data_IF_260927423228
#
_entry.id   IF_260927423228
#
_cell.length_a   1.000
_cell.length_b   1.000
_cell.length_c   1.000
_cell.angle_alpha   90.00
_cell.angle_beta   90.00
_cell.angle_gamma   90.00
#
_symmetry.space_group_name_H-M   'P 1'
#
loop_
_entity.id
_entity.type
_entity.pdbx_description
1 polymer ?
#
# COMPACT_ATOMS: atom_id res chain seq x y z
N UNK A 1 -4.59 18.93 -5.74
CA UNK A 1 -5.48 18.33 -5.78
C UNK A 1 -5.64 17.74 -4.11
N UNK A 2 -6.71 17.41 -4.24
CA UNK A 2 -7.28 16.90 -3.11
C UNK A 2 -7.46 15.18 -2.98
N UNK A 3 -6.58 14.61 -2.52
CA UNK A 3 -6.85 13.59 -2.27
C UNK A 3 -7.87 13.24 -1.27
N UNK A 4 -8.94 12.12 -2.40
CA UNK A 4 -9.86 11.99 -0.86
C UNK A 4 -9.96 9.89 -1.19
N UNK A 5 -10.17 9.65 0.37
CA UNK A 5 -10.72 8.25 0.73
C UNK A 5 -11.65 7.78 -0.16
N UNK A 6 -11.14 6.88 -1.21
CA UNK A 6 -11.99 6.28 -2.11
C UNK A 6 -12.22 4.44 -1.90
N UNK A 7 -13.09 4.12 -1.65
CA UNK A 7 -13.27 2.01 -1.40
C UNK A 7 -13.21 1.88 -3.14
N UNK A 8 -12.38 0.66 -3.00
CA UNK A 8 -12.44 -0.55 -4.01
C UNK A 8 -13.68 -1.05 -4.57
N UNK A 9 -14.21 -0.56 -5.16
CA UNK A 9 -15.66 -0.99 -5.92
C UNK A 9 -15.22 -2.67 -7.03
N UNK A 10 -16.80 -2.96 -7.40
CA UNK A 10 -16.78 -3.64 -8.23
C UNK A 10 -16.28 -3.26 -9.62
N UNK A 11 -16.09 -2.29 -10.24
CA UNK A 11 -15.41 -1.66 -11.30
C UNK A 11 -14.06 -1.99 -11.44
N UNK A 12 -13.15 -1.71 -10.35
CA UNK A 12 -11.74 -1.36 -10.40
C UNK A 12 -11.69 -2.53 -9.76
N UNK A 13 -12.03 -3.11 -8.88
CA UNK A 13 -11.69 -4.55 -7.84
C UNK A 13 -10.92 -5.93 -9.35
N UNK A 14 -11.51 -5.77 -10.33
CA UNK A 14 -10.97 -6.30 -11.34
C UNK A 14 -9.68 -6.40 -11.90
N UNK A 15 -8.70 -5.40 -11.56
CA UNK A 15 -7.56 -4.85 -11.83
C UNK A 15 -6.59 -5.38 -11.02
N UNK A 16 -7.08 -5.92 -9.59
CA UNK A 16 -6.23 -5.98 -8.36
C UNK A 16 -6.90 -8.07 -8.37
N UNK A 17 -6.50 -8.54 -9.29
CA UNK A 17 -6.44 -9.70 -9.41
C UNK A 17 -6.90 -10.82 -8.20
N UNK A 18 -5.91 -10.56 -7.41
CA UNK A 18 -6.22 -11.32 -5.56
C UNK A 18 -6.78 -11.19 -5.21
N UNK A 19 -7.98 -9.69 -4.99
CA UNK A 19 -8.78 -9.20 -4.13
C UNK A 19 -10.30 -10.48 -4.82
N UNK A 20 -10.76 -10.36 -3.45
CA UNK A 20 -12.60 -10.95 -3.85
C UNK A 20 -13.40 -9.83 -3.01
N UNK A 21 -15.12 -10.10 -3.63
CA UNK A 21 -15.98 -9.47 -2.94
C UNK A 21 -16.03 -9.39 -1.89
N UNK A 22 -15.67 -9.96 -0.67
CA UNK A 22 -15.52 -9.87 0.66
C UNK A 22 -14.05 -9.10 1.35
N UNK A 23 -13.32 -8.62 0.36
CA UNK A 23 -12.29 -7.71 0.78
C UNK A 23 -13.00 -6.18 0.43
N UNK A 24 -12.74 -5.49 1.70
CA UNK A 24 -12.86 -3.91 1.82
C UNK A 24 -11.88 -2.98 1.85
N UNK A 25 -11.44 -2.66 0.55
CA UNK A 25 -10.12 -2.25 0.27
C UNK A 25 -10.21 -0.35 0.17
N UNK A 26 -9.62 0.30 0.33
CA UNK A 26 -9.96 1.85 0.17
C UNK A 26 -8.02 2.23 -0.29
N UNK A 27 -8.32 3.52 -0.97
CA UNK A 27 -7.12 4.15 -1.27
C UNK A 27 -7.49 5.94 -1.79
N UNK A 28 -6.18 6.65 -1.49
CA UNK A 28 -6.49 8.23 -1.97
C UNK A 28 -6.19 8.56 -3.32
N UNK A 29 -5.31 8.01 -3.90
CA UNK A 29 -5.32 8.61 -5.60
C UNK A 29 -4.87 7.15 -6.61
N UNK A 30 -4.50 7.63 -7.70
CA UNK A 30 -4.03 6.63 -8.24
C UNK A 30 -3.26 6.88 -9.41
N UNK A 31 -2.09 5.74 -8.82
CA UNK A 31 -0.62 5.29 -9.57
C UNK A 31 -0.73 4.84 -11.26
N UNK A 32 -0.57 5.06 -12.07
CA UNK A 32 0.03 5.06 -13.21
C UNK A 32 1.40 4.09 -13.50
N UNK A 33 1.55 3.05 -13.65
CA UNK A 33 2.67 2.60 -13.66
C UNK A 33 3.25 3.19 -14.86
N UNK A 34 4.46 2.72 -15.11
CA UNK A 34 6.02 3.17 -16.27
C UNK A 34 5.44 4.30 -16.60
N UNK A 35 4.60 5.15 -16.14
CA UNK A 35 4.68 6.55 -16.69
C UNK A 35 6.25 7.79 -15.82
N UNK A 36 6.44 7.10 -14.86
CA UNK A 36 7.28 8.07 -14.38
C UNK A 36 6.77 9.03 -13.33
N UNK A 37 7.74 9.72 -12.61
CA UNK A 37 7.25 10.38 -11.67
C UNK A 37 6.39 11.85 -11.75
N UNK A 38 6.80 12.21 -13.10
CA UNK A 38 6.15 13.60 -13.68
C UNK A 38 4.60 13.80 -14.10
N UNK A 39 3.92 12.17 -14.14
CA UNK A 39 3.22 11.79 -14.95
C UNK A 39 1.83 12.43 -14.21
N UNK A 40 1.55 12.56 -12.25
CA UNK A 40 0.13 13.03 -11.77
C UNK A 40 0.91 13.63 -10.46
N UNK A 41 0.20 13.86 -10.05
CA UNK A 41 0.96 14.25 -8.27
C UNK A 41 0.58 13.05 -7.78
N UNK A 42 -0.32 11.61 -7.74
CA UNK A 42 0.18 10.75 -7.28
C UNK A 42 1.61 9.96 -7.74
N UNK A 43 1.93 9.96 -8.64
CA UNK A 43 2.84 9.04 -8.98
C UNK A 43 4.30 9.98 -8.56
N UNK A 44 4.44 11.16 -8.61
CA UNK A 44 5.42 12.02 -8.01
C UNK A 44 5.52 11.90 -6.51
N UNK A 45 3.82 11.65 -5.84
CA UNK A 45 3.90 11.57 -4.33
C UNK A 45 5.05 9.81 -4.25
N UNK A 46 4.12 9.19 -4.55
CA UNK A 46 4.90 7.66 -4.06
C UNK A 46 6.00 7.21 -5.18
N UNK A 47 6.58 8.03 -6.16
CA UNK A 47 8.09 7.58 -6.64
C UNK A 47 8.82 8.61 -5.73
N UNK A 48 8.60 10.02 -4.66
CA UNK A 48 9.24 10.26 -3.72
C UNK A 48 9.11 9.69 -2.34
N UNK A 49 8.54 8.94 -2.08
CA UNK A 49 7.87 7.77 -0.70
C UNK A 49 8.95 7.04 -1.11
N UNK A 50 8.94 6.33 -2.43
CA UNK A 50 10.00 5.34 -2.34
C UNK A 50 11.70 5.41 -2.73
N UNK A 51 12.10 6.48 -2.84
CA UNK A 51 13.17 6.83 -2.64
C UNK A 51 14.01 6.21 -1.60
N UNK A 52 15.14 5.39 -2.45
CA UNK A 52 16.22 4.47 -1.41
C UNK A 52 16.39 4.81 -0.28
N UNK A 53 16.80 4.53 0.80
CA UNK A 53 17.48 4.53 1.93
C UNK A 53 18.94 5.03 1.53
N UNK A 54 19.61 4.26 0.40
CA UNK A 54 20.96 4.68 0.20
C UNK A 54 21.25 5.88 -0.26
N UNK A 55 20.12 6.96 -0.33
CA UNK A 55 20.22 8.71 -1.11
C UNK A 55 20.04 9.25 0.34
N UNK A 56 19.73 8.30 1.73
CA UNK A 56 19.85 9.50 3.18
C UNK A 56 21.16 10.22 3.13
N UNK A 57 20.92 11.47 3.46
CA UNK A 57 21.86 12.53 3.59
C UNK A 57 21.97 13.15 1.97
N UNK A 58 21.74 12.91 1.08
CA UNK A 58 21.34 13.67 -0.44
C UNK A 58 19.99 14.58 -0.16
N UNK A 59 20.68 15.74 -0.71
CA UNK A 59 19.68 16.56 -1.02
C UNK A 59 18.15 16.06 -1.44
N UNK A 60 18.01 14.78 -2.41
CA UNK A 60 17.05 14.41 -2.78
C UNK A 60 15.96 13.65 -1.85
N UNK A 61 16.80 13.38 -0.95
CA UNK A 61 16.00 12.87 0.37
C UNK A 61 15.04 13.36 1.40
N UNK A 62 15.09 14.69 1.38
CA UNK A 62 13.99 15.41 1.58
C UNK A 62 13.03 15.36 0.79
N UNK A 63 12.54 15.12 -0.35
CA UNK A 63 11.43 14.90 -0.89
C UNK A 63 10.99 13.17 -0.59
N UNK A 64 11.38 12.54 -0.03
CA UNK A 64 11.13 11.13 0.88
C UNK A 64 10.23 11.49 1.93
N UNK A 65 11.37 12.82 2.74
CA UNK A 65 10.44 13.12 3.86
C UNK A 65 9.31 14.08 4.02
N UNK A 66 9.27 14.77 2.75
CA UNK A 66 7.88 15.34 2.39
C UNK A 66 6.76 14.44 2.08
N UNK A 67 7.13 13.76 0.95
CA UNK A 67 5.87 12.80 0.71
C UNK A 67 5.43 11.98 2.25
N UNK A 68 6.41 11.23 2.91
CA UNK A 68 5.68 10.98 3.79
C UNK A 68 4.98 12.02 5.62
N UNK A 69 5.30 13.10 5.63
CA UNK A 69 4.60 14.35 6.33
C UNK A 69 2.93 13.98 5.10
N UNK A 70 3.21 14.31 3.95
CA UNK A 70 1.90 14.18 3.09
C UNK A 70 1.19 12.97 3.37
N UNK A 71 1.49 12.28 3.07
CA UNK A 71 0.65 11.25 3.46
C UNK A 71 0.29 10.94 5.05
N UNK A 72 0.87 11.53 6.29
CA UNK A 72 0.17 11.14 7.41
C UNK A 72 -0.50 12.24 7.64
N UNK A 73 -0.79 13.21 7.07
CA UNK A 73 -1.82 14.36 7.02
C UNK A 73 -2.97 13.51 6.49
N UNK A 74 -2.80 13.05 5.25
CA UNK A 74 -4.07 12.50 4.78
C UNK A 74 -4.48 11.31 5.89
N UNK A 75 -3.53 10.38 6.68
CA UNK A 75 -4.14 10.08 7.75
C UNK A 75 -4.73 10.26 8.29
N UNK A 76 -4.34 11.47 8.98
CA UNK A 76 -5.16 12.16 10.22
C UNK A 76 -6.93 12.48 9.84
N UNK A 77 -6.94 12.51 8.97
CA UNK A 77 -8.30 13.37 7.98
C UNK A 77 -8.70 12.44 7.98
N UNK A 78 -8.68 11.07 8.16
CA UNK A 78 -9.68 9.72 8.05
C UNK A 78 -10.73 9.95 9.84
N UNK A 79 -12.23 9.84 9.49
CA UNK A 79 -12.73 9.46 11.11
C UNK A 79 -12.78 8.01 11.54
N UNK A 80 -12.75 8.84 12.18
CA UNK A 80 -13.22 7.50 13.69
C UNK A 80 -11.90 6.41 14.38
N UNK A 81 -10.88 7.61 13.85
CA UNK A 81 -9.29 6.93 14.19
C UNK A 81 -8.75 5.80 15.49
N UNK A 82 -9.85 5.83 16.56
CA UNK A 82 -9.81 5.88 18.17
C UNK A 82 -10.21 4.53 18.01
N UNK A 83 -11.11 4.21 16.69
CA UNK A 83 -11.32 2.45 16.58
C UNK A 83 -10.56 1.53 15.33
N UNK A 84 -9.40 2.34 15.05
CA UNK A 84 -8.53 1.94 14.13
C UNK A 84 -7.03 1.51 14.22
N UNK A 85 -6.61 0.51 14.20
CA UNK A 85 -5.03 -0.05 14.34
C UNK A 85 -4.68 -0.23 12.96
N UNK A 86 -3.47 0.75 13.03
CA UNK A 86 -3.08 0.38 11.62
C UNK A 86 -2.23 -0.62 11.47
N UNK A 87 -1.95 -1.47 10.75
CA UNK A 87 -0.81 -2.21 10.68
C UNK A 87 -0.21 -2.55 9.49
N UNK A 88 1.28 -1.91 9.23
CA UNK A 88 2.29 -1.55 7.88
C UNK A 88 2.19 -2.68 7.16
N UNK A 89 2.29 -3.18 6.39
CA UNK A 89 2.80 -4.00 5.25
C UNK A 89 4.59 -3.87 5.93
N UNK A 90 5.07 -5.36 5.84
CA UNK A 90 6.76 -4.90 6.35
C UNK A 90 7.59 -4.53 4.88
N UNK A 91 8.26 -4.09 4.69
CA UNK A 91 9.24 -3.94 3.58
C UNK A 91 9.70 -4.98 3.13
N UNK A 92 10.30 -5.35 2.24
CA UNK A 92 11.27 -6.79 1.22
C UNK A 92 12.48 -6.81 1.75
N UNK A 93 12.63 -6.20 2.54
CA UNK A 93 14.12 -6.25 3.24
C UNK A 93 13.71 -6.35 5.36
N UNK A 94 14.46 -7.27 5.67
CA UNK A 94 14.40 -7.31 6.90
C UNK A 94 15.27 -6.06 7.87
N UNK A 95 14.94 -6.67 9.29
CA UNK A 95 15.23 -5.09 9.96
C UNK A 95 16.34 -5.11 9.85
N UNK A 96 17.26 -6.04 9.54
CA UNK A 96 19.04 -6.12 9.83
C UNK A 96 19.48 -5.94 9.18
N UNK A 97 18.78 -5.36 7.64
CA UNK A 97 19.39 -5.56 6.38
C UNK A 97 19.56 -3.76 6.71
N UNK A 98 20.88 -3.30 5.67
CA UNK A 98 21.24 -2.15 6.03
C UNK A 98 20.63 -1.36 4.81
N UNK A 99 19.78 -2.09 3.96
CA UNK A 99 18.81 -1.38 2.71
C UNK A 99 17.37 -1.47 3.28
N UNK A 100 16.87 -1.90 4.57
CA UNK A 100 15.50 -1.97 5.15
C UNK A 100 15.00 0.16 5.37
N UNK A 101 13.89 -0.76 4.55
CA UNK A 101 13.31 0.86 4.29
C UNK A 101 11.78 0.77 5.25
N UNK A 102 11.97 1.68 6.53
CA UNK A 102 10.94 1.60 7.55
C UNK A 102 9.40 2.42 7.30
N UNK A 103 9.79 3.12 5.46
CA UNK A 103 8.80 4.06 5.41
C UNK A 103 7.29 3.94 6.02
N UNK A 104 6.90 3.13 5.97
CA UNK A 104 5.21 2.95 6.39
C UNK A 104 5.35 3.51 7.95
N UNK A 105 6.36 2.70 8.25
CA UNK A 105 6.41 3.15 10.11
C UNK A 105 6.51 4.83 9.91
N UNK A 106 7.36 4.77 9.47
CA UNK A 106 7.79 6.79 9.50
C UNK A 106 6.56 7.83 8.95
N UNK A 107 5.92 6.97 8.15
CA UNK A 107 4.55 7.77 7.92
C UNK A 107 3.46 7.45 9.23
N UNK A 108 3.40 6.37 9.58
CA UNK A 108 2.12 6.38 11.20
C UNK A 108 3.00 7.20 12.07
N UNK A 109 4.06 6.68 12.21
CA UNK A 109 4.91 7.69 13.31
C UNK A 109 4.70 9.02 13.11
N UNK A 110 4.67 9.57 11.93
CA UNK A 110 4.73 11.06 11.24
C UNK A 110 3.12 11.36 11.83
N UNK A 111 2.08 10.99 11.17
CA UNK A 111 0.58 11.20 11.52
C UNK A 111 0.40 10.85 13.18
N UNK A 112 0.91 9.97 13.84
CA UNK A 112 0.30 10.03 15.40
C UNK A 112 1.59 11.16 16.33
N UNK A 113 2.16 11.54 15.98
CA UNK A 113 3.10 13.12 16.00
C UNK A 113 2.00 14.28 15.61
N UNK A 114 1.09 14.02 14.53
CA UNK A 114 0.15 14.89 14.52
C UNK A 114 -0.84 14.56 15.08
N UNK A 115 -1.98 14.20 15.48
CA UNK A 115 -3.40 13.01 16.38
C UNK A 115 -2.25 11.94 16.68
N UNK A 116 -2.35 11.72 18.12
CA UNK A 116 -1.98 10.94 19.21
C UNK A 116 -3.07 9.97 19.29
N UNK A 117 -4.39 9.92 18.31
CA UNK A 117 -5.82 8.96 18.03
C UNK A 117 -4.47 7.99 17.41
N UNK A 118 -3.93 7.95 16.67
CA UNK A 118 -2.89 7.05 15.59
C UNK A 118 -2.61 6.01 16.63
N UNK A 119 -3.17 4.44 16.39
CA UNK A 119 -2.70 3.46 16.75
C UNK A 119 -2.07 3.01 15.55
N UNK A 120 -1.10 2.02 16.01
CA UNK A 120 -0.60 1.42 14.48
C UNK A 120 0.49 0.27 15.29
N UNK A 121 0.59 -0.94 14.93
CA UNK A 121 0.77 -2.19 15.42
C UNK A 121 1.89 -2.93 14.30
N UNK A 122 3.24 -3.07 14.67
CA UNK A 122 3.89 -3.91 13.60
C UNK A 122 3.33 -5.69 13.58
N UNK A 123 2.40 -5.88 13.73
CA UNK A 123 1.68 -7.33 13.96
C UNK A 123 2.39 -8.25 12.96
N UNK A 124 2.98 -8.11 11.58
CA UNK A 124 3.35 -8.57 10.75
C UNK A 124 4.94 -8.60 10.77
N UNK A 125 6.25 -8.83 10.56
CA UNK A 125 7.24 -8.90 9.87
C UNK A 125 8.14 -10.07 8.81
N UNK A 126 8.73 -9.59 7.87
CA UNK A 126 9.23 -10.33 6.96
C UNK A 126 10.57 -11.17 8.03
N UNK A 127 10.25 -12.11 7.44
CA UNK A 127 11.42 -13.27 8.42
C UNK A 127 13.37 -13.01 7.53
N UNK A 128 12.94 -12.83 6.35
CA UNK A 128 14.47 -12.95 5.62
C UNK A 128 13.91 -12.06 4.70
N UNK A 129 15.12 -11.23 4.47
CA UNK A 129 15.63 -10.21 3.66
C UNK A 129 15.46 -11.14 2.09
N UNK A 130 14.21 -10.55 1.24
CA UNK A 130 14.27 -10.71 -0.08
C UNK A 130 15.07 -10.02 -0.94
N UNK A 131 15.81 -10.53 -2.32
CA UNK A 131 16.54 -10.37 -3.04
C UNK A 131 15.11 -8.99 -4.01
N UNK A 132 15.48 -8.11 -4.50
CA UNK A 132 14.67 -7.36 -5.47
C UNK A 132 14.35 -8.01 -6.51
N UNK A 133 12.76 -8.49 -6.98
CA UNK A 133 12.74 -9.61 -7.46
C UNK A 133 12.81 -8.77 -9.14
N UNK A 134 13.70 -7.97 -9.65
CA UNK A 134 14.34 -7.03 -10.77
C UNK A 134 14.75 -8.34 -12.03
N UNK A 135 15.13 -9.29 -11.71
CA UNK A 135 15.25 -10.68 -12.53
C UNK A 135 14.16 -12.07 -12.46
N UNK A 136 13.43 -12.31 -11.79
CA UNK A 136 12.36 -13.31 -11.93
C UNK A 136 11.22 -12.66 -12.35
N UNK A 137 10.85 -12.88 -13.30
CA UNK A 137 9.39 -12.92 -14.14
C UNK A 137 8.47 -13.46 -13.70
N UNK A 138 8.26 -13.99 -12.53
CA UNK A 138 7.54 -14.85 -11.58
C UNK A 138 7.26 -13.60 -10.29
N UNK A 139 5.72 -13.11 -10.65
CA UNK A 139 5.34 -12.76 -9.42
C UNK A 139 5.10 -13.64 -8.30
N UNK A 140 5.51 -13.48 -7.15
CA UNK A 140 5.22 -14.65 -5.66
C UNK A 140 3.65 -14.30 -5.67
N UNK A 141 3.05 -15.36 -5.23
CA UNK A 141 1.66 -15.74 -4.72
C UNK A 141 1.56 -15.10 -3.11
N UNK A 142 0.59 -14.82 -2.90
CA UNK A 142 0.40 -14.46 -1.80
C UNK A 142 0.67 -15.42 -0.58
N UNK A 143 0.56 -16.90 -0.38
CA UNK A 143 1.03 -17.76 0.05
C UNK A 143 2.51 -17.86 0.03
N UNK A 144 2.89 -17.76 -0.92
CA UNK A 144 4.43 -17.90 -0.67
C UNK A 144 5.10 -16.38 -0.06
N UNK A 145 4.48 -15.50 -0.26
CA UNK A 145 4.58 -13.88 0.87
C UNK A 145 4.37 -14.09 2.31
N UNK A 146 2.95 -14.91 2.50
CA UNK A 146 2.83 -15.30 3.84
C UNK A 146 3.88 -16.28 4.43
N UNK A 147 4.14 -16.97 3.30
CA UNK A 147 5.33 -18.26 4.46
C UNK A 147 6.61 -17.77 5.13
N UNK A 148 6.84 -16.16 4.41
CA UNK A 148 7.48 -15.69 4.73
C UNK A 148 7.77 -14.68 5.86
N UNK A 149 5.85 -14.25 6.08
CA UNK A 149 5.74 -13.34 7.33
C UNK A 149 5.46 -14.34 8.78
N UNK A 150 6.02 -13.24 9.41
CA UNK A 150 6.18 -13.85 11.32
C UNK A 150 4.66 -12.69 11.81
N UNK A 151 4.24 -13.67 12.96
CA UNK A 151 3.22 -12.47 13.47
C UNK A 151 3.96 -12.75 14.76
N UNK A 152 3.70 -11.21 14.89
CA UNK A 152 4.09 -10.49 16.39
C UNK A 152 3.23 -10.39 17.59
N UNK A 153 3.15 -12.06 18.42
CA UNK A 153 1.79 -11.88 19.67
C UNK A 153 1.97 -10.83 20.77
N UNK A 154 3.74 -10.19 20.90
CA UNK A 154 3.68 -9.07 21.58
C UNK A 154 2.96 -7.45 21.43
N UNK A 155 2.83 -7.41 19.76
CA UNK A 155 1.88 -6.57 19.20
C UNK A 155 0.61 -6.44 19.51
N UNK A 156 -0.19 -7.64 19.46
CA UNK A 156 -1.53 -7.89 19.54
C UNK A 156 -2.43 -7.63 20.85
N UNK A 157 -1.75 -6.68 22.02
CA UNK A 157 -2.60 -6.18 22.50
C UNK A 157 -3.16 -4.83 22.48
N UNK A 158 -4.43 -4.92 23.12
CA UNK A 158 -5.30 -4.16 23.16
C UNK A 158 -5.90 -3.37 21.69
N UNK A 159 -5.55 -4.06 20.67
CA UNK A 159 -5.77 -3.71 19.54
C UNK A 159 -7.55 -3.31 19.60
N UNK A 160 -7.53 -2.22 18.62
CA UNK A 160 -9.17 -1.72 18.48
C UNK A 160 -10.11 -2.35 17.58
N UNK A 161 -10.73 -1.87 17.22
CA UNK A 161 -11.95 -2.34 16.70
C UNK A 161 -11.81 -2.99 15.80
N UNK A 162 -11.04 -2.37 14.71
CA UNK A 162 -10.91 -2.66 13.26
C UNK A 162 -9.02 -2.53 13.13
N UNK A 163 -8.75 -3.88 12.05
CA UNK A 163 -7.00 -3.44 11.73
C UNK A 163 -7.38 -2.96 10.49
N UNK A 164 -6.76 -2.18 10.43
CA UNK A 164 -6.03 -1.73 9.13
C UNK A 164 -5.26 -1.95 7.99
N UNK A 165 -4.78 -2.87 7.66
CA UNK A 165 -3.43 -2.99 6.38
C UNK A 165 -3.13 -1.75 5.97
N UNK A 166 -2.22 -1.25 6.11
CA UNK A 166 -1.50 -0.11 5.25
C UNK A 166 -0.39 -0.18 4.56
N UNK A 167 -0.23 0.21 3.01
CA UNK A 167 0.46 -0.05 1.94
C UNK A 167 0.71 1.37 1.08
N UNK A 168 1.54 1.57 0.52
CA UNK A 168 1.87 2.34 -0.18
C UNK A 168 1.02 2.22 -1.96
N UNK A 169 0.98 1.35 -2.05
CA UNK A 169 0.10 0.62 -3.86
C UNK A 169 -0.13 -0.21 -3.83
N UNK A 170 -1.90 -0.48 -3.77
CA UNK A 170 -2.34 -1.56 -4.49
C UNK A 170 -2.21 -2.09 -5.67
N UNK A 171 -1.42 -3.30 -5.62
CA UNK A 171 -1.06 -3.47 -7.59
C UNK A 171 -2.06 -4.62 -7.65
N UNK A 172 -1.41 -6.33 -7.79
CA UNK A 172 -2.60 -7.10 -7.46
C UNK A 172 -3.05 -7.33 -6.54
N UNK A 173 -2.46 -7.16 -5.49
CA UNK A 173 -3.13 -7.29 -3.80
C UNK A 173 -2.12 -8.54 -3.07
N UNK A 174 -1.25 -8.89 -4.13
CA UNK A 174 -0.89 -10.47 -3.12
C UNK A 174 -0.39 -9.84 -1.47
N UNK A 175 0.04 -9.12 -1.20
CA UNK A 175 1.21 -8.53 -0.15
C UNK A 175 -0.23 -8.16 0.86
N UNK A 176 -1.29 -7.61 0.91
CA UNK A 176 -2.69 -7.22 1.25
C UNK A 176 -3.05 -8.86 1.70
N UNK A 177 -3.28 -9.93 0.25
CA UNK A 177 -3.98 -11.12 1.30
C UNK A 177 -3.07 -11.84 2.02
N UNK A 178 -1.82 -11.70 1.94
CA UNK A 178 -1.01 -12.19 2.54
C UNK A 178 -0.74 -12.09 4.11
N UNK A 179 -0.76 -10.35 4.15
CA UNK A 179 -0.99 -9.72 5.54
C UNK A 179 -2.19 -10.18 6.46
N UNK A 180 -3.52 -10.17 5.26
CA UNK A 180 -4.59 -10.67 5.87
C UNK A 180 -4.80 -11.59 6.10
N UNK A 181 -4.17 -13.18 5.45
CA UNK A 181 -4.10 -14.52 5.67
C UNK A 181 -3.15 -14.87 7.41
N UNK A 182 -2.31 -13.97 7.55
CA UNK A 182 -1.28 -14.16 8.63
C UNK A 182 -2.26 -13.86 9.59
N UNK A 183 -2.94 -12.51 10.01
CA UNK A 183 -3.91 -11.90 10.58
C UNK A 183 -4.45 -12.91 11.20
N UNK A 184 -5.32 -13.34 10.38
CA UNK A 184 -6.68 -14.12 10.37
C UNK A 184 -6.58 -15.32 11.01
N UNK A 185 -5.27 -16.00 10.56
CA UNK A 185 -4.79 -17.31 11.22
C UNK A 185 -4.47 -17.13 13.49
N UNK A 186 -4.44 -15.93 13.74
CA UNK A 186 -4.11 -15.59 14.92
C UNK A 186 -4.93 -15.03 15.54
N UNK A 187 -6.13 -14.07 14.54
CA UNK A 187 -6.55 -13.21 15.32
C UNK A 187 -8.57 -13.48 14.21
N UNK A 188 -8.80 -14.41 14.53
CA UNK A 188 -10.14 -15.11 13.09
C UNK A 188 -11.13 -13.71 13.21
N UNK A 189 -11.41 -13.33 14.35
CA UNK A 189 -12.77 -12.42 14.54
C UNK A 189 -12.42 -11.10 14.29
N UNK A 190 -11.31 -10.87 14.03
CA UNK A 190 -10.63 -9.79 13.78
C UNK A 190 -11.24 -8.84 11.78
N UNK A 191 -12.18 -7.67 12.37
CA UNK A 191 -12.45 -6.94 11.15
C UNK A 191 -11.39 -6.20 10.57
N UNK A 192 -10.80 -6.66 9.15
CA UNK A 192 -10.00 -6.32 8.53
C UNK A 192 -10.01 -5.58 7.26
N UNK A 193 -9.32 -4.44 7.12
CA UNK A 193 -9.44 -3.55 5.64
C UNK A 193 -8.64 -3.27 5.16
N UNK A 194 -8.49 -3.16 3.98
CA UNK A 194 -7.14 -2.57 3.34
C UNK A 194 -7.30 -1.18 3.03
N UNK A 195 -5.91 -0.30 3.27
CA UNK A 195 -5.97 1.19 2.87
C UNK A 195 -4.43 1.83 2.33
N UNK A 196 -4.60 1.86 1.21
CA UNK A 196 -3.39 2.18 0.38
C UNK A 196 -3.26 3.78 0.15
N UNK A 197 -1.97 4.26 -0.11
CA UNK A 197 -1.85 5.29 -0.52
C UNK A 197 -2.26 5.92 -2.17
N UNK A 198 -2.26 4.72 -2.93
CA UNK A 198 -2.76 4.61 -4.26
C UNK A 198 -3.14 3.51 -4.49
N UNK A 199 -3.90 2.87 -5.67
CA UNK A 199 -4.50 1.95 -6.34
C UNK A 199 -3.57 2.15 -7.64
N UNK A 200 -2.61 1.07 -8.35
CA UNK A 200 -2.38 1.15 -9.59
C UNK A 200 -3.81 0.89 -10.27
N UNK A 201 -3.70 2.15 -11.55
CA UNK A 201 -4.54 2.29 -12.59
C UNK A 201 -3.86 1.79 -13.76
N UNK A 202 -4.88 0.84 -14.59
CA UNK A 202 -4.16 0.39 -16.27
C UNK A 202 -5.04 1.07 -17.03
N UNK A 203 -4.04 2.16 -18.11
CA UNK A 203 -4.83 2.55 -19.05
C UNK A 203 -6.01 1.80 -19.89
N UNK A 204 -6.94 1.55 -20.16
CA UNK A 204 -7.67 1.24 -20.76
C UNK A 204 -7.12 1.04 -22.41
N UNK A 205 -6.14 0.04 -22.78
CA UNK A 205 -6.01 0.33 -24.53
C UNK A 205 -7.37 -0.27 -24.98
N UNK A 206 -8.17 1.02 -25.37
CA UNK A 206 -9.31 1.11 -26.76
C UNK A 206 -8.96 1.85 -27.08
N UNK A 207 -8.14 1.82 -28.00
CA UNK A 207 -8.34 2.60 -29.52
C UNK A 207 -9.50 2.73 -30.11
N UNK A 208 -10.36 3.86 -29.26
CA UNK A 208 -11.93 3.73 -29.94
C UNK A 208 -12.31 4.46 -31.20
N UNK A 209 -11.21 4.72 -31.77
CA UNK A 209 -11.04 4.65 -33.64
C UNK A 209 -11.02 4.06 -34.62
N UNK A 210 -10.27 3.25 -34.11
CA UNK A 210 -9.78 1.93 -35.42
C UNK A 210 -11.16 1.19 -35.49
N UNK A 211 -12.48 1.35 -34.83
CA UNK A 211 -13.54 0.64 -35.54
C UNK A 211 -14.84 1.84 -36.55
N UNK A 212 -14.19 2.84 -36.42
CA UNK A 212 -14.83 3.94 -37.33
C UNK A 212 -14.64 4.23 -38.83
N UNK A 213 -13.95 3.32 -39.88
CA UNK A 213 -13.67 3.45 -40.95
C UNK A 213 -14.04 2.02 -41.84
N UNK A 214 -15.18 2.25 -41.28
CA UNK A 214 -16.01 0.97 -42.40
C UNK A 214 -17.65 1.21 -42.02
N UNK A 215 -18.16 2.24 -43.27
CA UNK A 215 -19.41 2.30 -43.59
C UNK A 215 -19.89 3.47 -43.70
N UNK A 216 -20.19 4.10 -44.75
CA UNK A 216 -20.82 5.23 -45.32
C UNK A 216 -20.59 5.78 -46.82
N UNK A 217 -20.16 4.86 -47.71
CA UNK A 217 -20.28 5.62 -48.98
C UNK A 217 -21.48 5.84 -49.55
N UNK A 218 -22.03 6.77 -49.74
CA UNK A 218 -23.36 7.43 -50.51
C UNK A 218 -22.63 7.85 -51.84
#
# INVERSE_FOLDING_TARGET
MTFRLTKIDELTIGQHYHLDASDTCFFFGEYTARKGFGFSETNQLIHNLKKSVEKRGSYEYRYKGKAINKIAQMLVGITNLKDLTFVPIPPSKCHEDPLYDGRMIEVLESAKRINADIDYRELVRQRESRAASHNSEVRQTPEEIASNYIFERSQAQSLRKMIVIFDDVLTAGSHYKAMKAVIRTHLPESVIVGLFVARTAREAEIDWFEDLDESDEF
#
